data_IF_103128031027
#
_entry.id   IF_103128031027
#
_cell.length_a   1.000
_cell.length_b   1.000
_cell.length_c   1.000
_cell.angle_alpha   90.00
_cell.angle_beta   90.00
_cell.angle_gamma   90.00
#
_symmetry.space_group_name_H-M   'P 1'
#
loop_
_entity.id
_entity.type
_entity.pdbx_description
1 polymer ?
#
# COMPACT_ATOMS: atom_id res chain seq x y z
N UNK A 1 -12.23 -0.44 -19.59
CA UNK A 1 -10.86 -0.28 -18.75
C UNK A 1 -11.24 -0.75 -17.15
N UNK A 2 -11.06 -1.74 -16.36
CA UNK A 2 -11.83 -2.00 -15.09
C UNK A 2 -10.53 -1.99 -13.97
N UNK A 3 -9.89 -0.80 -13.70
CA UNK A 3 -8.60 -0.77 -12.96
C UNK A 3 -9.43 -1.05 -11.40
N UNK A 4 -10.18 -0.32 -11.30
CA UNK A 4 -10.53 -0.42 -10.29
C UNK A 4 -11.24 -1.61 -9.31
N UNK A 5 -11.73 -2.51 -9.84
CA UNK A 5 -12.23 -3.38 -9.60
C UNK A 5 -11.65 -5.13 -9.09
N UNK A 6 -10.19 -4.63 -9.39
CA UNK A 6 -8.82 -5.58 -8.72
C UNK A 6 -8.45 -4.65 -7.53
N UNK A 7 -8.47 -3.13 -7.32
CA UNK A 7 -7.85 -2.70 -6.23
C UNK A 7 -8.95 -3.41 -4.71
N UNK A 8 -9.72 -3.97 -4.34
CA UNK A 8 -10.18 -4.26 -3.34
C UNK A 8 -10.14 -5.63 -3.03
N UNK A 9 -9.84 -6.91 -4.39
CA UNK A 9 -8.68 -8.04 -4.14
C UNK A 9 -7.77 -8.00 -4.07
N UNK A 10 -6.83 -6.78 -4.53
CA UNK A 10 -5.61 -6.99 -4.19
C UNK A 10 -5.54 -6.49 -2.54
N UNK A 11 -6.07 -5.37 -2.05
CA UNK A 11 -6.15 -5.03 -1.03
C UNK A 11 -6.48 -5.83 0.17
N UNK A 12 -7.39 -6.82 -0.13
CA UNK A 12 -8.00 -8.00 0.77
C UNK A 12 -6.81 -9.33 0.88
N UNK A 13 -6.12 -8.99 0.05
CA UNK A 13 -4.93 -10.24 0.11
C UNK A 13 -3.36 -10.05 0.88
N UNK A 14 -3.82 -8.88 0.96
CA UNK A 14 -2.31 -8.01 1.82
C UNK A 14 -2.49 -8.33 3.15
N UNK A 15 -1.01 -8.44 3.60
CA UNK A 15 -1.37 -8.41 5.20
C UNK A 15 -1.67 -7.28 5.94
N UNK A 16 -2.25 -7.57 6.91
CA UNK A 16 -2.61 -6.20 7.43
C UNK A 16 -2.25 -4.49 7.89
N UNK A 17 -0.38 -5.00 7.53
CA UNK A 17 -0.02 -4.07 8.02
C UNK A 17 0.22 -2.76 6.79
N UNK A 18 0.10 -4.02 5.47
CA UNK A 18 0.63 -3.28 4.54
C UNK A 18 -1.07 -2.51 3.52
N UNK A 19 -1.95 -3.15 4.44
CA UNK A 19 -3.43 -2.40 4.21
C UNK A 19 -3.60 -0.94 5.00
N UNK A 20 -2.78 -1.21 6.03
CA UNK A 20 -2.67 -0.29 6.94
C UNK A 20 -1.92 1.26 6.11
N UNK A 21 -1.28 0.63 5.86
CA UNK A 21 0.25 1.67 4.84
C UNK A 21 -0.82 2.31 3.55
N UNK A 22 -1.44 1.25 3.30
CA UNK A 22 -2.07 2.19 1.76
C UNK A 22 -2.80 2.91 2.17
N UNK A 23 -3.93 2.56 3.20
CA UNK A 23 -5.00 3.73 3.68
C UNK A 23 -4.37 4.78 4.49
N UNK A 24 -3.19 4.42 4.56
CA UNK A 24 -2.72 5.96 5.53
C UNK A 24 -1.91 6.89 4.49
N UNK A 25 -1.49 6.09 3.43
CA UNK A 25 -0.33 6.86 2.41
C UNK A 25 -1.64 7.83 1.33
N UNK A 26 -2.79 6.65 1.09
CA UNK A 26 -3.38 6.71 -0.45
C UNK A 26 -4.66 7.73 0.53
N UNK A 27 -5.58 7.28 1.44
CA UNK A 27 -6.79 7.85 1.71
C UNK A 27 -6.48 8.94 2.62
N UNK A 28 -5.97 8.57 3.80
CA UNK A 28 -5.34 9.80 4.45
C UNK A 28 -4.79 10.83 3.94
N UNK A 29 -3.81 10.66 3.10
CA UNK A 29 -2.77 11.36 2.51
C UNK A 29 -1.84 11.80 3.44
N UNK A 30 -1.14 10.78 4.38
CA UNK A 30 -0.12 11.55 5.33
C UNK A 30 1.04 10.66 4.07
N UNK A 31 2.31 11.41 4.66
CA UNK A 31 3.87 11.27 3.89
C UNK A 31 3.98 9.85 4.89
N UNK A 32 5.16 9.52 3.89
CA UNK A 32 6.02 7.87 4.45
C UNK A 32 6.89 8.49 5.77
N UNK A 33 6.66 9.76 5.97
CA UNK A 33 7.80 9.67 7.59
C UNK A 33 6.50 9.60 8.52
N UNK A 34 5.21 10.40 8.35
CA UNK A 34 3.94 10.01 9.16
C UNK A 34 3.70 8.70 9.37
N UNK A 35 3.63 7.86 8.30
CA UNK A 35 3.08 6.75 7.93
C UNK A 35 4.38 5.73 8.67
N UNK A 36 5.16 6.25 8.56
CA UNK A 36 6.60 5.24 9.49
C UNK A 36 6.25 5.23 11.30
N UNK A 37 6.01 6.52 11.33
CA UNK A 37 5.62 6.44 13.36
C UNK A 37 4.16 6.34 13.46
N UNK A 38 3.06 5.81 12.66
CA UNK A 38 2.17 5.60 12.70
C UNK A 38 1.86 4.01 13.06
N UNK A 39 3.07 3.39 12.01
CA UNK A 39 3.23 1.86 11.63
C UNK A 39 4.76 1.39 12.51
N UNK A 40 5.53 2.21 13.48
CA UNK A 40 6.25 2.11 14.15
C UNK A 40 7.40 1.69 13.60
N UNK A 41 7.86 1.88 12.04
CA UNK A 41 9.19 1.86 11.76
C UNK A 41 9.62 3.01 10.98
N UNK A 42 10.18 2.63 10.37
CA UNK A 42 11.57 3.76 9.72
C UNK A 42 10.80 4.42 7.94
N UNK A 43 11.01 5.28 7.63
CA UNK A 43 11.00 5.82 6.51
C UNK A 43 10.99 4.74 5.40
N UNK A 44 12.18 4.78 5.60
CA UNK A 44 13.11 2.97 3.91
C UNK A 44 12.35 2.30 4.20
N UNK A 45 12.08 1.89 5.48
CA UNK A 45 11.10 0.59 5.57
C UNK A 45 9.72 0.67 4.38
N UNK A 46 8.92 1.73 4.96
CA UNK A 46 7.16 2.47 4.37
C UNK A 46 8.11 2.25 2.97
N UNK A 47 8.84 3.04 2.38
CA UNK A 47 9.21 2.76 1.26
C UNK A 47 9.14 1.95 0.36
N UNK A 48 10.03 1.16 0.70
CA UNK A 48 10.17 -0.53 0.62
C UNK A 48 9.29 -1.25 0.07
N UNK A 49 8.40 -1.06 1.49
CA UNK A 49 6.93 -1.41 1.23
C UNK A 49 5.92 -1.21 0.25
N UNK A 50 5.63 -0.06 0.45
CA UNK A 50 4.91 1.18 -0.89
C UNK A 50 5.48 0.26 -1.76
N UNK A 51 6.67 0.49 -2.46
CA UNK A 51 7.04 0.28 -3.72
C UNK A 51 6.58 -1.46 -4.15
N UNK A 52 6.62 -2.63 -3.04
CA UNK A 52 6.73 -3.99 -3.12
C UNK A 52 5.03 -4.01 -3.51
N UNK A 53 4.56 -3.42 -2.69
CA UNK A 53 2.79 -3.29 -3.01
C UNK A 53 2.28 -2.74 -4.06
N UNK A 54 3.13 -2.11 -4.36
CA UNK A 54 2.55 -1.10 -6.09
C UNK A 54 2.88 -2.12 -6.95
N UNK A 55 3.81 -3.05 -7.16
CA UNK A 55 4.73 -3.62 -8.06
C UNK A 55 3.70 -4.88 -7.83
N UNK A 56 2.71 -5.55 -7.17
CA UNK A 56 2.22 -6.33 -6.79
C UNK A 56 0.64 -5.81 -7.61
N UNK A 57 0.33 -4.75 -7.17
CA UNK A 57 -0.62 -4.19 -8.01
C UNK A 57 -0.88 -4.18 -9.46
N UNK A 58 0.52 -3.66 -9.73
CA UNK A 58 0.35 -3.42 -11.51
C UNK A 58 -0.01 -5.34 -11.66
N UNK A 59 1.17 -6.25 -11.35
CA UNK A 59 1.22 -7.20 -11.61
C UNK A 59 -0.18 -7.94 -11.98
N UNK A 60 -0.78 -7.93 -10.57
CA UNK A 60 -2.78 -8.25 -10.54
C UNK A 60 -3.18 -7.48 -12.20
N UNK A 61 -3.08 -6.24 -12.03
CA UNK A 61 -3.56 -5.16 -13.05
C UNK A 61 -3.13 -5.62 -14.76
N UNK A 62 -1.92 -6.17 -14.54
CA UNK A 62 -1.29 -6.63 -16.46
C UNK A 62 -2.29 -7.86 -16.50
N UNK A 63 -2.96 -8.77 -15.46
CA UNK A 63 -3.51 -10.25 -15.70
C UNK A 63 -4.45 -10.06 -16.71
#
# INVERSE_FOLDING_TARGET
MRIRSAWPEVLESLPEEDRLLIRLRFYANRTQSETAKVLHTTQVQISRRERKILRKMRERLLE
#
